data_IF_042685499958
#
_entry.id   IF_042685499958
#
_cell.length_a   1.000
_cell.length_b   1.000
_cell.length_c   1.000
_cell.angle_alpha   90.00
_cell.angle_beta   90.00
_cell.angle_gamma   90.00
#
_symmetry.space_group_name_H-M   'P 1'
#
loop_
_entity.id
_entity.type
_entity.pdbx_description
1 polymer ?
#
# COMPACT_ATOMS: atom_id res chain seq x y z
N UNK A 1 22.67 9.21 -16.75
CA UNK A 1 21.92 10.23 -16.16
C UNK A 1 20.91 10.67 -16.72
N UNK A 2 19.57 10.66 -15.95
CA UNK A 2 18.16 10.86 -16.94
C UNK A 2 18.42 12.45 -16.69
N UNK A 3 18.60 13.22 -17.35
CA UNK A 3 18.03 14.44 -18.28
C UNK A 3 16.79 14.79 -17.32
N UNK A 4 16.19 15.32 -15.94
CA UNK A 4 14.97 15.74 -15.84
C UNK A 4 14.71 16.97 -16.96
N UNK A 5 13.47 16.71 -17.38
CA UNK A 5 13.00 17.74 -18.56
C UNK A 5 12.74 19.19 -17.73
N UNK A 6 13.03 20.24 -18.14
CA UNK A 6 12.52 21.87 -17.45
C UNK A 6 11.03 21.62 -16.51
N UNK A 7 10.36 20.95 -17.37
CA UNK A 7 8.89 20.43 -16.50
C UNK A 7 9.00 19.96 -15.43
N UNK A 8 9.69 18.76 -15.50
CA UNK A 8 9.90 17.96 -14.60
C UNK A 8 10.34 18.61 -13.38
N UNK A 9 11.57 19.60 -13.62
CA UNK A 9 12.53 20.32 -12.33
C UNK A 9 11.22 21.07 -11.94
N UNK A 10 10.46 21.81 -12.66
CA UNK A 10 9.35 22.79 -12.20
C UNK A 10 8.41 21.98 -10.92
N UNK A 11 8.09 20.60 -11.71
CA UNK A 11 7.13 20.08 -11.19
C UNK A 11 7.43 19.27 -9.56
N UNK A 12 8.72 19.00 -9.67
CA UNK A 12 9.20 18.01 -8.29
C UNK A 12 10.27 19.45 -7.60
N UNK A 13 10.41 20.60 -8.09
CA UNK A 13 10.69 21.60 -7.34
C UNK A 13 11.16 21.28 -6.10
N UNK A 14 9.57 20.85 -5.23
CA UNK A 14 9.96 21.15 -3.90
C UNK A 14 10.23 19.88 -3.05
N UNK A 15 10.61 18.76 -3.97
CA UNK A 15 11.56 17.47 -3.35
C UNK A 15 12.44 17.73 -3.81
N UNK A 16 13.40 18.54 -4.98
CA UNK A 16 14.55 18.41 -5.02
C UNK A 16 15.44 19.70 -4.27
N UNK A 17 14.71 20.45 -3.91
CA UNK A 17 14.93 21.51 -2.52
C UNK A 17 15.29 20.68 -1.61
N UNK A 18 14.84 19.69 -0.88
CA UNK A 18 14.91 19.02 0.40
C UNK A 18 16.21 18.26 0.23
N UNK A 19 17.30 18.49 1.07
CA UNK A 19 18.93 18.16 0.61
C UNK A 19 18.91 16.51 0.48
N UNK A 20 18.07 15.61 1.47
CA UNK A 20 18.26 14.06 1.68
C UNK A 20 17.45 13.59 0.13
N UNK A 21 17.09 14.22 -0.85
CA UNK A 21 16.10 14.12 -1.67
C UNK A 21 16.95 14.44 -3.20
N UNK A 22 17.13 15.73 -3.43
CA UNK A 22 17.90 16.32 -4.31
C UNK A 22 17.23 15.78 -6.21
N UNK A 23 18.03 15.87 -7.25
CA UNK A 23 18.01 15.26 -8.11
C UNK A 23 17.48 13.64 -8.46
N UNK A 24 18.66 13.75 -7.70
CA UNK A 24 19.03 12.00 -7.69
C UNK A 24 18.08 11.42 -7.07
N UNK A 25 17.74 11.70 -5.83
CA UNK A 25 16.23 11.04 -4.88
C UNK A 25 15.01 11.17 -6.14
N UNK A 26 14.74 12.17 -7.06
CA UNK A 26 13.84 12.37 -7.93
C UNK A 26 13.75 11.80 -9.19
N UNK A 27 15.18 11.19 -9.50
CA UNK A 27 15.40 10.29 -10.75
C UNK A 27 14.79 9.08 -9.98
N UNK A 28 15.67 8.65 -8.97
CA UNK A 28 14.90 6.95 -8.09
C UNK A 28 13.31 7.09 -8.43
N UNK A 29 12.64 8.18 -7.54
CA UNK A 29 11.29 8.17 -7.74
C UNK A 29 10.67 7.45 -9.36
N UNK A 30 10.96 8.58 -10.28
CA UNK A 30 10.83 8.04 -11.88
C UNK A 30 10.79 7.02 -12.27
N UNK A 31 12.17 6.09 -11.78
CA UNK A 31 12.35 4.55 -11.56
C UNK A 31 11.67 3.79 -10.96
N UNK A 32 11.17 3.78 -9.87
CA UNK A 32 10.46 3.18 -9.09
C UNK A 32 9.18 2.74 -9.24
N UNK A 33 8.80 1.30 -8.87
CA UNK A 33 7.64 0.45 -9.27
C UNK A 33 6.99 0.12 -8.25
N UNK A 34 5.65 0.70 -8.05
CA UNK A 34 5.17 0.55 -6.68
C UNK A 34 3.53 -0.39 -7.13
N UNK A 35 3.13 -0.87 -6.43
CA UNK A 35 2.08 -2.10 -6.79
C UNK A 35 1.14 -1.63 -5.63
N UNK A 36 -0.10 -1.04 -6.07
CA UNK A 36 -1.05 -0.36 -4.72
C UNK A 36 -2.43 -2.31 -5.15
N UNK A 37 -2.38 -2.77 -3.98
CA UNK A 37 -3.68 -3.60 -3.86
C UNK A 37 -4.53 -3.16 -3.28
N UNK A 38 -5.81 -2.78 -3.84
CA UNK A 38 -6.85 -2.13 -2.99
C UNK A 38 -6.77 -0.64 -3.55
N UNK A 39 -7.96 -0.51 -4.72
CA UNK A 39 -8.47 0.99 -5.16
C UNK A 39 -9.59 1.96 -3.86
N UNK A 40 -9.21 1.09 -2.56
CA UNK A 40 -10.59 2.08 -1.99
C UNK A 40 -9.86 2.97 -0.86
N UNK A 41 -10.16 3.18 0.34
CA UNK A 41 -10.04 4.24 1.49
C UNK A 41 -8.28 4.40 1.56
N UNK A 42 -7.80 3.34 1.56
CA UNK A 42 -6.58 3.01 2.13
C UNK A 42 -5.69 4.06 0.85
N UNK A 43 -5.91 3.21 -0.44
CA UNK A 43 -5.39 2.87 -1.51
C UNK A 43 -5.33 4.01 -2.18
N UNK A 44 -6.74 4.90 -2.32
CA UNK A 44 -7.31 6.13 -3.06
C UNK A 44 -6.08 7.39 -2.39
N UNK A 45 -5.37 7.93 -1.21
CA UNK A 45 -4.60 8.18 -0.91
C UNK A 45 -2.99 8.00 -1.40
N UNK A 46 -2.95 6.70 -0.95
CA UNK A 46 -1.23 6.18 -2.06
C UNK A 46 -1.33 6.55 -3.34
N UNK A 47 -2.32 6.17 -3.88
CA UNK A 47 -2.42 6.47 -5.35
C UNK A 47 -2.29 7.96 -6.23
N UNK A 48 -2.95 8.81 -5.30
CA UNK A 48 -2.84 10.42 -5.33
C UNK A 48 -1.80 10.82 -5.52
N UNK A 49 -0.68 10.29 -4.19
CA UNK A 49 0.51 11.16 -3.34
C UNK A 49 1.57 10.57 -3.91
N UNK A 50 1.46 9.24 -4.65
CA UNK A 50 2.50 8.78 -5.15
C UNK A 50 2.33 8.84 -7.04
N UNK A 51 1.63 9.36 -7.45
CA UNK A 51 1.25 10.03 -9.00
C UNK A 51 1.74 11.22 -9.07
N UNK A 52 1.66 12.25 -7.83
CA UNK A 52 2.22 13.60 -7.42
C UNK A 52 3.45 13.44 -7.31
N UNK A 53 4.09 12.36 -6.78
CA UNK A 53 5.18 12.27 -6.18
C UNK A 53 6.52 12.33 -7.57
N UNK A 54 5.72 11.61 -8.19
CA UNK A 54 6.52 10.87 -9.35
C UNK A 54 6.84 9.47 -9.41
N UNK A 55 6.37 8.87 -8.73
CA UNK A 55 6.80 7.59 -9.15
C UNK A 55 6.44 6.87 -10.22
N UNK A 56 7.52 6.42 -11.47
CA UNK A 56 7.14 6.33 -12.46
C UNK A 56 5.98 5.65 -12.83
N UNK A 57 6.19 3.91 -12.25
CA UNK A 57 5.74 3.33 -12.58
C UNK A 57 4.37 2.91 -11.44
N UNK A 58 3.33 3.05 -11.42
CA UNK A 58 2.12 2.57 -10.60
C UNK A 58 1.40 1.38 -11.19
N UNK A 59 1.39 0.11 -10.21
CA UNK A 59 0.11 -0.56 -10.57
C UNK A 59 -1.19 -0.82 -9.65
N UNK A 60 -2.03 -0.81 -9.86
CA UNK A 60 -3.42 -1.09 -9.07
C UNK A 60 -4.10 -2.37 -9.16
N UNK A 61 -4.40 -2.87 -8.47
CA UNK A 61 -5.35 -3.77 -7.93
C UNK A 61 -6.41 -3.65 -7.50
N UNK A 62 -7.21 -4.13 -8.35
CA UNK A 62 -9.19 -3.88 -7.72
C UNK A 62 -9.83 -4.72 -8.58
N UNK A 63 -11.20 -5.56 -7.94
CA UNK A 63 -12.15 -5.89 -8.74
C UNK A 63 -13.52 -5.73 -8.83
N UNK A 64 -13.17 -4.55 -7.64
CA UNK A 64 -15.32 -3.83 -7.82
C UNK A 64 -15.33 -2.62 -8.62
N UNK A 65 -16.29 -2.34 -9.00
CA UNK A 65 -16.31 -0.98 -9.07
C UNK A 65 -16.83 0.25 -8.22
N UNK A 66 -17.14 1.28 -8.52
CA UNK A 66 -17.67 2.24 -8.06
C UNK A 66 -18.59 2.76 -7.34
N UNK A 67 -19.07 2.87 -6.13
CA UNK A 67 -20.23 2.74 -5.65
C UNK A 67 -20.36 4.23 -4.77
N UNK A 68 -21.60 4.15 -4.69
CA UNK A 68 -22.39 5.39 -3.96
C UNK A 68 -21.19 5.53 -2.63
N UNK A 69 -21.49 4.47 -1.68
CA UNK A 69 -21.41 4.28 -0.38
C UNK A 69 -19.98 4.40 -0.20
N UNK A 70 -19.50 4.47 -1.41
CA UNK A 70 -17.69 4.38 -1.14
C UNK A 70 -17.28 5.51 -1.20
N UNK A 71 -17.82 6.43 -1.59
CA UNK A 71 -17.03 8.56 -2.05
C UNK A 71 -16.68 8.81 -0.70
N UNK A 72 -17.64 8.95 0.35
CA UNK A 72 -17.28 9.32 2.15
C UNK A 72 -16.07 9.29 2.15
N UNK A 73 -15.04 8.10 1.61
CA UNK A 73 -13.64 7.16 1.64
C UNK A 73 -12.43 7.09 0.60
N UNK A 74 -13.41 6.89 -0.43
CA UNK A 74 -12.09 6.63 -1.65
C UNK A 74 -12.44 7.67 -2.23
N UNK A 75 -11.64 8.62 -2.07
CA UNK A 75 -11.11 9.88 -2.23
C UNK A 75 -10.52 10.63 -4.06
N UNK A 76 -10.01 9.50 -4.70
CA UNK A 76 -9.73 8.98 -5.67
C UNK A 76 -10.96 9.17 -7.23
N UNK A 77 -11.99 8.69 -6.17
CA UNK A 77 -12.88 8.41 -7.05
C UNK A 77 -13.95 9.83 -7.18
N UNK A 78 -14.53 9.49 -8.41
CA UNK A 78 -15.56 10.98 -8.40
C UNK A 78 -17.22 10.77 -8.27
N UNK A 79 -18.63 11.50 -8.09
CA UNK A 79 -19.44 10.69 -8.41
C UNK A 79 -19.96 10.29 -9.66
N UNK A 80 -19.09 10.98 -11.02
CA UNK A 80 -19.69 10.60 -12.39
C UNK A 80 -18.75 9.80 -12.96
N UNK A 81 -17.84 8.84 -11.92
CA UNK A 81 -17.46 7.46 -11.94
C UNK A 81 -18.18 6.23 -11.50
N UNK A 82 -19.28 6.34 -10.97
CA UNK A 82 -20.54 5.13 -10.44
C UNK A 82 -20.48 4.07 -11.52
N UNK A 83 -19.92 2.88 -11.40
CA UNK A 83 -20.37 1.85 -11.80
C UNK A 83 -18.96 1.63 -12.98
N UNK A 84 -18.10 2.35 -12.62
CA UNK A 84 -16.77 2.39 -13.52
C UNK A 84 -15.56 1.29 -13.01
N UNK A 85 -15.06 0.46 -13.16
CA UNK A 85 -14.33 0.07 -12.34
C UNK A 85 -13.29 1.00 -11.89
N UNK A 86 -13.01 -0.04 -10.43
CA UNK A 86 -12.20 1.75 -9.29
C UNK A 86 -10.54 1.41 -10.31
N UNK A 87 -10.40 0.60 -10.73
CA UNK A 87 -8.70 0.33 -11.01
C UNK A 87 -8.81 1.71 -12.21
N UNK A 88 -9.85 1.87 -13.14
CA UNK A 88 -9.73 2.73 -14.47
C UNK A 88 -10.11 4.20 -14.07
N UNK A 89 -10.82 4.04 -12.78
CA UNK A 89 -11.42 5.53 -12.27
C UNK A 89 -10.23 6.17 -11.40
N UNK A 90 -9.31 5.41 -11.24
CA UNK A 90 -7.76 5.60 -10.02
C UNK A 90 -6.84 6.08 -11.16
N UNK A 91 -6.71 4.79 -12.26
CA UNK A 91 -5.90 5.31 -13.86
C UNK A 91 -5.96 6.73 -14.05
N UNK A 92 -7.36 6.97 -14.22
CA UNK A 92 -7.71 8.43 -14.85
C UNK A 92 -6.98 9.68 -14.32
N UNK A 93 -7.18 10.06 -13.14
CA UNK A 93 -6.96 10.51 -11.61
C UNK A 93 -5.28 10.42 -11.87
N UNK A 94 -4.87 9.18 -11.42
CA UNK A 94 -3.35 9.46 -11.41
C UNK A 94 -2.88 10.07 -12.57
N UNK A 95 -3.31 9.97 -14.02
CA UNK A 95 -2.49 10.30 -15.07
C UNK A 95 -3.13 11.66 -15.31
N UNK A 96 -4.11 12.36 -14.69
CA UNK A 96 -4.56 13.86 -14.62
C UNK A 96 -3.67 14.53 -13.76
N UNK A 97 -3.41 13.86 -12.26
CA UNK A 97 -2.25 14.86 -11.77
C UNK A 97 -1.11 14.59 -12.26
N UNK A 98 -0.60 13.64 -12.85
CA UNK A 98 0.54 13.54 -13.14
C UNK A 98 0.96 12.44 -14.42
N UNK A 99 0.98 13.18 -15.80
CA UNK A 99 1.39 12.39 -17.22
C UNK A 99 2.04 11.85 -17.66
N UNK A 100 3.26 11.87 -16.59
CA UNK A 100 4.87 10.59 -16.71
C UNK A 100 4.56 9.92 -15.88
N UNK A 101 3.70 9.79 -15.32
CA UNK A 101 3.12 8.58 -14.52
C UNK A 101 2.14 7.34 -15.03
N UNK A 102 3.14 6.18 -15.76
CA UNK A 102 2.43 4.82 -16.06
C UNK A 102 1.73 4.45 -15.40
N UNK A 103 0.86 3.64 -15.33
CA UNK A 103 -0.73 3.21 -14.54
C UNK A 103 -0.47 2.13 -15.27
N UNK A 104 -0.34 0.58 -14.63
CA UNK A 104 -0.96 -0.23 -15.26
C UNK A 104 -1.95 -1.06 -14.00
N UNK A 105 -3.59 -1.34 -14.75
CA UNK A 105 -4.57 -1.73 -13.87
C UNK A 105 -4.82 -3.24 -14.42
N UNK A 106 -4.84 -3.76 -12.77
CA UNK A 106 -5.16 -5.36 -12.70
C UNK A 106 -6.76 -5.08 -12.40
N UNK A 107 -7.92 -5.14 -13.21
CA UNK A 107 -9.44 -5.03 -12.86
C UNK A 107 -9.35 -7.13 -12.49
N UNK A 108 -9.20 -7.31 -11.43
CA UNK A 108 -9.51 -8.64 -10.80
C UNK A 108 -9.24 -8.67 -9.20
N UNK A 109 -9.43 -9.72 -8.66
CA UNK A 109 -9.29 -9.78 -7.45
C UNK A 109 -8.01 -10.61 -7.08
N UNK A 110 -6.86 -10.36 -6.28
CA UNK A 110 -5.89 -11.13 -5.61
C UNK A 110 -6.17 -12.16 -5.40
N UNK A 111 -5.53 -13.22 -5.86
CA UNK A 111 -6.00 -14.83 -5.16
C UNK A 111 -4.59 -15.71 -5.14
N UNK A 112 -4.67 -16.60 -4.51
CA UNK A 112 -3.65 -17.83 -4.95
C UNK A 112 -2.86 -18.22 -5.67
N UNK A 113 -3.49 -17.98 -7.01
CA UNK A 113 -3.17 -18.25 -8.09
C UNK A 113 -2.90 -17.47 -9.46
N UNK A 114 -2.88 -16.47 -9.03
CA UNK A 114 -2.33 -15.21 -9.24
C UNK A 114 -1.55 -14.19 -8.60
N UNK A 115 -1.46 -13.82 -7.49
CA UNK A 115 -0.31 -13.23 -6.15
C UNK A 115 0.98 -12.79 -6.31
N UNK A 116 1.68 -14.35 -7.00
CA UNK A 116 3.22 -14.16 -7.10
C UNK A 116 3.07 -13.70 -8.63
N UNK A 117 2.32 -13.73 -9.82
CA UNK A 117 2.51 -13.02 -11.31
C UNK A 117 2.46 -11.84 -11.40
N UNK A 118 1.36 -11.32 -10.22
CA UNK A 118 1.18 -9.46 -10.30
C UNK A 118 1.84 -9.05 -9.37
N UNK A 119 2.66 -9.81 -8.33
CA UNK A 119 3.71 -9.02 -7.31
C UNK A 119 5.18 -9.11 -8.20
N UNK A 120 5.21 -9.92 -8.47
CA UNK A 120 6.81 -10.16 -9.24
C UNK A 120 7.28 -8.97 -9.77
N UNK A 121 6.60 -8.41 -10.66
CA UNK A 121 7.28 -7.23 -11.66
C UNK A 121 7.70 -5.68 -10.71
N UNK A 122 7.16 -5.51 -9.62
CA UNK A 122 7.27 -4.50 -9.13
C UNK A 122 8.10 -4.53 -7.47
N UNK A 123 8.93 -3.14 -6.83
CA UNK A 123 9.61 -3.52 -6.34
C UNK A 123 9.19 -3.00 -4.50
N UNK A 124 7.78 -2.20 -4.82
CA UNK A 124 7.55 -1.87 -3.42
C UNK A 124 5.90 -2.24 -3.27
N UNK A 125 5.39 -3.10 -2.53
CA UNK A 125 4.36 -3.69 -2.97
C UNK A 125 3.18 -2.33 -1.47
N UNK A 126 2.18 -1.93 -1.32
CA UNK A 126 1.09 -1.22 -0.93
C UNK A 126 0.13 -2.19 -0.52
N UNK A 127 -0.25 -2.89 0.57
CA UNK A 127 -1.05 -3.53 0.95
C UNK A 127 -2.58 -2.59 1.49
N UNK A 128 -3.33 -1.94 0.81
CA UNK A 128 -4.44 -1.17 1.10
C UNK A 128 -5.81 -2.03 1.26
N UNK A 129 -5.63 -3.58 1.02
CA UNK A 129 -6.71 -3.84 1.29
C UNK A 129 -7.73 -3.81 2.96
N UNK A 130 -9.11 -4.77 3.12
CA UNK A 130 -9.72 -4.41 4.25
C UNK A 130 -9.96 -6.11 5.20
N UNK A 131 -9.16 -6.99 4.28
CA UNK A 131 -9.88 -8.25 4.82
C UNK A 131 -8.60 -8.79 5.04
N UNK A 132 -9.01 -9.95 5.99
CA UNK A 132 -7.43 -10.87 6.65
C UNK A 132 -6.79 -11.79 5.38
N UNK A 133 -8.11 -12.45 4.64
CA UNK A 133 -7.38 -13.34 3.64
C UNK A 133 -6.69 -12.52 2.59
N UNK A 134 -6.28 -11.42 2.37
CA UNK A 134 -5.49 -10.50 1.69
C UNK A 134 -4.48 -10.10 1.89
N UNK A 135 -4.66 -9.77 3.52
CA UNK A 135 -3.39 -8.87 4.02
C UNK A 135 -2.34 -10.40 4.12
N UNK A 136 -2.83 -11.60 4.56
CA UNK A 136 -1.63 -13.07 4.77
C UNK A 136 -1.17 -13.30 3.47
N UNK A 137 -1.97 -13.45 2.48
CA UNK A 137 -1.77 -13.80 1.45
C UNK A 137 -0.96 -12.81 0.88
N UNK A 138 -1.55 -11.57 0.60
CA UNK A 138 0.17 -10.53 0.34
C UNK A 138 1.13 -11.14 1.11
N UNK A 139 1.36 -10.70 2.46
CA UNK A 139 2.33 -11.16 2.96
C UNK A 139 3.59 -12.12 2.96
N UNK A 140 2.24 -12.86 2.80
CA UNK A 140 3.32 -14.64 2.08
C UNK A 140 3.65 -14.57 0.65
N UNK A 141 3.16 -14.04 0.01
CA UNK A 141 3.63 -14.15 -1.56
C UNK A 141 4.73 -12.95 -1.46
N UNK A 142 4.65 -11.58 -1.02
CA UNK A 142 6.06 -10.74 -0.88
C UNK A 142 6.94 -10.87 0.25
N UNK A 143 7.26 -11.98 0.77
CA UNK A 143 8.12 -12.69 1.37
C UNK A 143 9.14 -13.63 0.86
N UNK A 144 7.87 -14.44 0.27
CA UNK A 144 8.48 -15.52 -0.73
C UNK A 144 9.37 -14.91 -1.77
N UNK A 145 8.21 -14.08 -2.39
CA UNK A 145 8.97 -13.03 -3.67
C UNK A 145 10.67 -11.96 -3.07
N UNK A 146 10.76 -12.07 -2.01
CA UNK A 146 11.77 -11.15 -1.44
C UNK A 146 11.37 -9.64 -1.81
N UNK A 147 9.81 -9.67 -1.89
CA UNK A 147 9.68 -8.16 -2.15
C UNK A 147 9.45 -7.22 -0.88
N UNK A 148 9.64 -6.10 -1.03
CA UNK A 148 9.27 -5.00 0.13
C UNK A 148 7.88 -4.69 0.16
N UNK A 149 7.36 -4.54 1.40
CA UNK A 149 5.68 -3.97 1.39
C UNK A 149 5.16 -2.97 2.71
N UNK A 150 4.40 -2.62 2.70
CA UNK A 150 3.63 -1.69 3.84
C UNK A 150 2.50 -2.61 3.95
N UNK A 151 2.07 -2.53 5.02
CA UNK A 151 0.90 -2.85 5.32
C UNK A 151 0.06 -1.55 5.75
N UNK A 152 -0.95 -1.83 5.53
CA UNK A 152 -2.53 -0.50 5.80
C UNK A 152 -3.51 -1.73 6.79
N UNK A 153 -3.90 -1.14 7.99
CA UNK A 153 -5.00 -2.13 8.60
C UNK A 153 -6.02 -0.58 9.38
N UNK A 154 -6.95 -0.38 8.61
CA UNK A 154 -7.94 0.55 9.94
C UNK A 154 -9.47 0.03 10.41
N UNK A 155 -9.74 0.21 10.95
CA UNK A 155 -11.04 -0.11 11.71
C UNK A 155 -11.80 0.69 12.39
N UNK A 156 -12.47 1.28 12.30
CA UNK A 156 -13.79 2.95 13.35
C UNK A 156 -12.61 3.47 12.75
N UNK A 157 -11.82 4.42 14.24
CA UNK A 157 -11.28 5.43 14.48
C UNK A 157 -9.52 4.90 14.22
N UNK A 158 -9.44 3.91 14.75
CA UNK A 158 -8.24 2.84 14.79
C UNK A 158 -7.60 2.80 13.48
N UNK A 159 -6.08 2.60 13.24
CA UNK A 159 -4.96 2.08 12.46
C UNK A 159 -4.03 1.89 13.09
N UNK A 160 -3.69 1.30 12.05
CA UNK A 160 -2.04 0.11 11.94
C UNK A 160 -1.50 0.10 10.81
N UNK A 161 -0.08 0.24 11.03
CA UNK A 161 0.85 -0.11 9.89
C UNK A 161 1.97 -0.44 10.33
N UNK A 162 3.19 -1.15 9.37
CA UNK A 162 4.31 -1.55 9.08
C UNK A 162 4.94 -1.58 7.93
N UNK A 163 6.32 -1.83 8.44
CA UNK A 163 6.92 -1.93 6.53
C UNK A 163 7.81 -3.42 7.00
N UNK A 164 7.48 -4.21 6.13
CA UNK A 164 8.35 -5.30 5.31
C UNK A 164 9.67 -5.07 4.74
N UNK A 165 10.49 -5.30 5.36
CA UNK A 165 11.60 -5.64 4.26
C UNK A 165 12.55 -6.96 3.93
N UNK A 166 12.91 -7.83 3.07
CA UNK A 166 13.59 -9.12 3.13
C UNK A 166 14.77 -9.05 4.51
N UNK A 167 14.32 -10.19 5.49
CA UNK A 167 15.27 -10.02 6.35
C UNK A 167 14.47 -9.56 8.02
N UNK A 168 13.49 -8.56 7.88
CA UNK A 168 12.30 -8.04 9.05
C UNK A 168 11.39 -8.58 9.78
N UNK A 169 10.35 -8.28 10.35
CA UNK A 169 9.59 -8.91 10.73
C UNK A 169 8.32 -9.23 9.92
N UNK A 170 7.51 -9.61 9.30
CA UNK A 170 6.86 -9.71 8.54
C UNK A 170 5.27 -10.04 8.94
N UNK A 171 4.14 -9.64 8.36
CA UNK A 171 2.93 -9.99 8.85
C UNK A 171 2.24 -10.78 10.15
N UNK A 172 3.09 -12.19 9.79
CA UNK A 172 2.77 -13.07 10.32
C UNK A 172 3.65 -13.08 11.64
N UNK A 173 4.69 -12.36 12.02
CA UNK A 173 5.37 -12.01 13.22
C UNK A 173 4.44 -10.89 13.97
N UNK A 174 3.91 -9.88 13.48
CA UNK A 174 3.02 -9.69 14.17
C UNK A 174 1.47 -10.47 14.64
N UNK A 175 0.93 -10.81 13.51
CA UNK A 175 -0.32 -11.49 13.48
C UNK A 175 -0.35 -12.95 13.32
N UNK A 176 -0.16 -14.35 14.18
CA UNK A 176 0.00 -15.40 13.63
C UNK A 176 -1.06 -16.09 12.83
N UNK A 177 -2.03 -15.91 12.89
CA UNK A 177 -3.50 -16.43 12.07
C UNK A 177 -3.91 -15.38 12.04
N UNK A 178 -5.34 -15.31 10.97
CA UNK A 178 -6.04 -14.78 10.81
C UNK A 178 -7.52 -14.72 12.12
N UNK A 179 -8.07 -14.14 12.51
CA UNK A 179 -8.95 -13.83 13.35
C UNK A 179 -9.87 -14.96 13.28
N UNK A 180 -10.53 -16.23 13.81
CA UNK A 180 -11.96 -16.35 13.64
C UNK A 180 -12.70 -15.62 13.35
N UNK A 181 -13.39 -16.46 12.04
CA UNK A 181 -14.80 -15.60 10.94
C UNK A 181 -15.42 -14.90 12.10
N UNK A 182 -16.23 -13.42 11.87
CA UNK A 182 -17.21 -12.99 12.59
C UNK A 182 -16.32 -12.46 13.54
N UNK A 183 -15.43 -12.91 14.25
CA UNK A 183 -14.94 -11.88 15.51
C UNK A 183 -14.78 -11.20 15.09
N UNK A 184 -14.33 -9.94 14.31
CA UNK A 184 -13.52 -8.91 13.91
C UNK A 184 -14.68 -8.36 13.11
N UNK A 185 -15.51 -7.06 13.40
CA UNK A 185 -16.14 -6.68 12.05
C UNK A 185 -15.53 -5.84 11.35
N UNK A 186 -16.10 -6.11 9.65
CA UNK A 186 -15.91 -5.55 8.66
C UNK A 186 -15.92 -3.60 8.79
N UNK A 187 -15.35 -3.09 7.58
CA UNK A 187 -15.41 -1.90 7.84
C UNK A 187 -16.93 -1.50 7.18
N UNK A 188 -17.59 -2.18 6.67
CA UNK A 188 -19.59 -1.86 6.05
C UNK A 188 -20.13 -1.74 7.33
N UNK A 189 -19.72 -3.00 8.12
CA UNK A 189 -20.38 -3.24 9.90
C UNK A 189 -20.06 -2.00 10.56
N UNK A 190 -18.66 -1.86 11.16
CA UNK A 190 -18.25 -0.93 11.39
C UNK A 190 -18.02 0.31 11.72
N UNK A 191 -17.98 0.54 10.52
CA UNK A 191 -18.11 1.93 9.82
C UNK A 191 -16.61 2.79 9.63
N UNK A 192 -16.19 3.35 8.88
CA UNK A 192 -15.20 4.08 9.24
C UNK A 192 -14.59 5.54 8.62
N UNK A 193 -14.04 6.76 9.28
CA UNK A 193 -14.43 8.03 8.95
C UNK A 193 -13.22 8.31 7.84
N UNK A 194 -13.63 8.51 6.63
CA UNK A 194 -12.53 8.60 5.76
C UNK A 194 -11.09 9.28 5.86
N UNK A 195 -11.69 10.40 6.54
CA UNK A 195 -9.90 10.91 6.53
C UNK A 195 -9.29 10.33 7.27
N UNK A 196 -9.28 9.18 8.47
CA UNK A 196 -8.67 8.47 9.34
C UNK A 196 -7.78 7.29 8.00
N UNK A 197 -8.55 7.07 7.24
CA UNK A 197 -8.34 6.27 5.71
C UNK A 197 -7.06 7.09 5.21
N UNK A 198 -7.58 8.09 4.86
CA UNK A 198 -6.43 9.09 4.61
C UNK A 198 -5.23 9.28 4.74
N UNK A 199 -5.36 9.41 6.62
CA UNK A 199 -4.19 9.74 7.36
C UNK A 199 -3.42 8.26 6.99
N UNK A 200 -4.00 6.68 7.21
CA UNK A 200 -3.39 5.79 7.42
C UNK A 200 -2.75 5.91 5.94
N UNK A 201 -3.31 5.85 4.68
CA UNK A 201 -2.61 5.99 3.29
C UNK A 201 -1.42 6.83 2.90
N UNK A 202 -1.54 7.78 3.31
CA UNK A 202 -0.62 9.48 3.91
C UNK A 202 0.39 8.83 4.35
N UNK A 203 0.68 7.31 5.18
CA UNK A 203 1.80 6.98 5.92
C UNK A 203 1.95 6.09 5.28
N UNK A 204 1.49 4.85 4.27
CA UNK A 204 2.00 4.16 3.36
C UNK A 204 2.65 4.57 2.53
N UNK A 205 1.98 5.89 2.21
CA UNK A 205 2.66 6.31 0.89
C UNK A 205 4.29 7.14 0.77
N UNK A 206 4.20 7.50 2.23
CA UNK A 206 5.21 8.25 2.62
C UNK A 206 6.40 6.83 2.95
N UNK A 207 6.16 6.04 3.13
CA UNK A 207 7.11 4.92 3.34
C UNK A 207 7.67 4.32 2.29
N UNK A 208 6.44 4.10 0.77
CA UNK A 208 7.10 3.85 -0.07
C UNK A 208 8.02 4.97 -0.74
N UNK A 209 8.07 6.07 -0.27
CA UNK A 209 8.93 7.13 -1.32
C UNK A 209 9.97 7.14 -0.37
N UNK A 210 9.83 7.10 1.01
CA UNK A 210 11.15 6.74 1.85
C UNK A 210 12.50 5.65 1.24
N UNK A 211 11.52 4.67 1.28
CA UNK A 211 12.19 3.08 0.74
C UNK A 211 12.90 3.58 -0.19
N UNK A 212 12.27 4.18 -1.60
CA UNK A 212 13.10 4.69 -2.85
C UNK A 212 13.82 5.40 -2.47
N UNK A 213 14.16 6.29 -1.73
CA UNK A 213 15.17 7.64 -1.74
C UNK A 213 15.66 6.82 -0.88
N UNK A 214 16.09 6.00 0.30
CA UNK A 214 17.20 5.53 1.23
C UNK A 214 17.23 6.82 2.10
N UNK A 215 15.62 7.08 2.54
CA UNK A 215 16.13 8.19 3.58
C UNK A 215 15.36 7.89 5.02
N UNK A 216 15.66 8.70 6.18
CA UNK A 216 15.15 8.49 7.32
C UNK A 216 14.79 7.20 7.43
N UNK A 217 14.37 6.38 8.45
CA UNK A 217 13.59 5.52 9.49
C UNK A 217 12.22 5.13 8.87
N UNK A 218 12.48 3.35 8.07
CA UNK A 218 11.12 2.73 7.80
C UNK A 218 10.49 2.01 9.33
N UNK A 219 9.37 1.83 8.89
CA UNK A 219 8.54 1.17 10.14
C UNK A 219 8.59 -0.55 9.93
N UNK A 220 9.89 -0.56 9.69
CA UNK A 220 10.74 -1.79 10.05
C UNK A 220 10.49 -2.71 11.36
N UNK A 221 10.13 -3.94 11.93
CA UNK A 221 10.76 -4.31 12.91
C UNK A 221 9.80 -3.96 14.04
N UNK A 222 8.53 -2.67 13.82
CA UNK A 222 7.83 -2.00 14.74
C UNK A 222 6.57 -1.43 13.80
N UNK A 223 5.31 -1.91 14.99
CA UNK A 223 4.05 -1.90 14.38
C UNK A 223 3.54 -0.07 14.72
N UNK A 224 3.63 0.67 13.93
CA UNK A 224 2.52 2.10 14.35
C UNK A 224 1.24 1.63 14.26
N UNK A 225 0.55 2.00 15.61
CA UNK A 225 -0.41 2.54 16.01
C UNK A 225 -1.29 3.36 16.72
N UNK A 226 -2.32 3.93 15.67
CA UNK A 226 -3.13 5.27 16.43
C UNK A 226 -4.33 5.14 17.07
N UNK A 227 -4.74 5.77 18.15
CA UNK A 227 -6.26 6.04 18.13
C UNK A 227 -6.45 7.42 17.12
N UNK A 228 -7.72 8.36 16.27
CA UNK A 228 -7.62 9.37 15.98
C UNK A 228 -8.65 10.04 16.62
N UNK A 229 -9.39 9.28 18.02
CA UNK A 229 -10.51 10.21 18.69
C UNK A 229 -9.37 11.30 19.64
N UNK A 230 -8.47 10.46 20.26
CA UNK A 230 -7.68 10.98 20.72
C UNK A 230 -6.10 11.59 20.43
N UNK A 231 -5.83 11.44 19.41
CA UNK A 231 -4.40 11.46 18.04
C UNK A 231 -3.29 10.93 18.78
N UNK A 232 -3.41 9.57 19.69
CA UNK A 232 -2.45 9.27 20.12
C UNK A 232 -1.82 8.11 19.30
N UNK A 233 -0.57 8.00 18.87
CA UNK A 233 0.00 7.33 18.24
C UNK A 233 1.41 6.39 18.98
N UNK A 234 1.32 5.25 19.12
CA UNK A 234 2.17 4.32 19.59
C UNK A 234 2.79 3.51 18.46
N UNK A 235 3.92 2.96 19.02
CA UNK A 235 5.25 2.36 18.06
C UNK A 235 5.26 1.58 19.19
N UNK A 236 4.99 -0.34 19.01
CA UNK A 236 5.05 -1.40 19.56
C UNK A 236 6.38 -2.23 18.58
N UNK A 237 7.66 -2.21 19.25
CA UNK A 237 8.33 -3.09 18.66
C UNK A 237 7.95 -4.61 18.70
N UNK A 238 8.17 -5.39 17.75
CA UNK A 238 8.41 -6.48 17.20
C UNK A 238 9.47 -7.02 16.37
N UNK A 239 10.17 -7.95 16.58
CA UNK A 239 11.43 -8.82 16.48
C UNK A 239 10.72 -10.24 15.26
N UNK A 240 11.51 -10.39 14.22
CA UNK A 240 11.32 -11.54 13.34
C UNK A 240 11.40 -12.43 14.01
N UNK A 241 10.03 -13.54 14.35
CA UNK A 241 10.57 -15.22 14.75
C UNK A 241 11.31 -15.97 13.90
N UNK A 242 12.09 -16.58 14.43
CA UNK A 242 13.10 -17.81 13.73
C UNK A 242 11.85 -19.01 14.41
N UNK A 243 10.89 -19.15 14.74
CA UNK A 243 10.04 -20.15 14.60
C UNK A 243 8.50 -19.57 13.03
N UNK A 244 8.73 -18.04 12.77
CA UNK A 244 7.50 -18.21 11.62
C UNK A 244 7.51 -18.93 10.23
N UNK A 245 6.22 -19.23 10.26
CA UNK A 245 5.99 -20.18 9.37
C UNK A 245 6.26 -19.70 7.51
N UNK A 246 6.51 -18.41 7.74
CA UNK A 246 6.71 -17.72 6.09
C UNK A 246 8.31 -16.88 6.00
N UNK A 247 8.63 -16.36 7.23
CA UNK A 247 9.81 -15.53 7.15
C UNK A 247 11.40 -16.45 8.19
N UNK A 248 10.53 -17.29 8.71
CA UNK A 248 11.63 -17.75 10.20
C UNK A 248 12.59 -18.59 9.12
N UNK A 249 13.60 -19.11 9.94
CA UNK A 249 14.84 -19.72 9.74
C UNK A 249 14.83 -21.29 8.46
N UNK A 250 13.56 -21.60 9.01
CA UNK A 250 12.90 -22.96 8.10
C UNK A 250 11.48 -23.01 7.69
N UNK A 251 11.14 -22.26 6.88
CA UNK A 251 9.59 -22.00 6.40
C UNK A 251 9.21 -23.03 5.38
N UNK A 252 8.07 -23.28 6.05
CA UNK A 252 7.00 -24.64 6.08
C UNK A 252 5.85 -24.57 5.86
N UNK A 253 5.24 -23.17 5.19
CA UNK A 253 4.12 -23.26 4.75
C UNK A 253 3.83 -22.87 3.24
N UNK A 254 3.06 -23.57 2.33
CA UNK A 254 2.43 -23.13 0.88
C UNK A 254 1.57 -21.48 1.04
N UNK A 255 1.54 -21.04 0.49
CA UNK A 255 0.80 -19.89 0.04
C UNK A 255 -0.74 -20.75 0.76
N UNK A 256 -1.29 -19.81 1.72
CA UNK A 256 -2.47 -20.32 2.10
C UNK A 256 -3.43 -19.59 1.03
N UNK A 257 -4.48 -21.06 0.41
CA UNK A 257 -5.25 -20.99 0.04
C UNK A 257 -6.79 -20.48 0.37
N UNK A 258 -6.67 -18.99 -0.10
CA UNK A 258 -7.96 -18.63 0.63
C UNK A 258 -8.85 -18.92 -0.87
N UNK A 259 -9.93 -19.40 -0.48
CA UNK A 259 -11.26 -19.60 -1.86
C UNK A 259 -11.41 -17.98 -1.87
N UNK A 260 -11.47 -17.32 -3.56
CA UNK A 260 -11.77 -16.43 -3.44
C UNK A 260 -13.48 -15.81 -3.31
N UNK A 261 -13.59 -14.82 -1.79
CA UNK A 261 -14.41 -13.95 -1.44
C UNK A 261 -14.60 -13.06 -2.32
#
# INVERSE_FOLDING_TARGET
>A
MIDLTEEQIKRYSRHILLQDVGLEGQEKLLNAKVLIIGAGGLGSPVALYLAAAGVGHIGIVDADVVDLSNLQRHVIHQTKDLNTPKVESAKEKMIAINPDVEVTTYHTFLASDNAEEIIKPWDFIIDATDNFPAKFLINDACVRLGKAFSHGGILRFQGQTFTHLPGTACYRCFFKEPPPAGTVPTSSQAGVLGAIAGMLGTIQAAEALKYFLGVGDLLTDRLLTFDAKTMNFRTIKVKKRASCEICGDHPTSPLMHFASI
#
